data_IF_614256524096
#
_entry.id   IF_614256524096
#
_cell.length_a   1.000
_cell.length_b   1.000
_cell.length_c   1.000
_cell.angle_alpha   90.00
_cell.angle_beta   90.00
_cell.angle_gamma   90.00
#
_symmetry.space_group_name_H-M   'P 1'
#
loop_
_entity.id
_entity.type
_entity.pdbx_description
1 polymer ?
#
# COMPACT_ATOMS: atom_id res chain seq x y z
N UNK A 1 -19.09 -2.22 4.05
CA UNK A 1 -18.09 -1.80 4.18
C UNK A 1 -17.02 -1.93 3.97
N UNK A 2 -16.28 -4.10 3.57
CA UNK A 2 -15.16 -4.22 2.98
C UNK A 2 -15.38 -4.38 1.85
N UNK A 3 -16.03 -4.04 1.27
CA UNK A 3 -16.11 -4.28 -0.30
C UNK A 3 -16.00 -2.33 -1.18
N UNK A 4 -17.16 -1.52 -0.55
CA UNK A 4 -17.13 -0.13 -0.51
C UNK A 4 -15.28 0.63 -0.33
N UNK A 5 -14.74 0.04 1.04
CA UNK A 5 -13.33 0.63 1.15
C UNK A 5 -12.15 0.09 0.15
N UNK A 6 -12.86 -1.42 -0.77
CA UNK A 6 -12.12 -2.40 -1.29
C UNK A 6 -12.20 -1.10 -2.97
N UNK A 7 -13.32 -1.20 -3.14
CA UNK A 7 -13.57 -0.08 -4.33
C UNK A 7 -12.85 1.18 -4.37
N UNK A 8 -12.63 1.72 -3.01
CA UNK A 8 -12.17 3.00 -3.15
C UNK A 8 -10.90 3.01 -2.75
N UNK A 9 -10.07 2.27 -2.72
CA UNK A 9 -8.63 2.00 -2.43
C UNK A 9 -8.41 1.12 -4.43
N UNK A 10 -9.07 1.06 -5.18
CA UNK A 10 -8.90 0.58 -6.20
C UNK A 10 -8.91 1.87 -6.95
N UNK A 11 -9.73 2.59 -7.10
CA UNK A 11 -10.37 3.99 -7.50
C UNK A 11 -9.32 5.09 -7.25
N UNK A 12 -8.59 4.87 -5.95
CA UNK A 12 -7.21 5.71 -5.60
C UNK A 12 -6.04 5.47 -6.50
N UNK A 13 -5.97 3.97 -6.39
CA UNK A 13 -4.74 3.48 -7.65
C UNK A 13 -5.02 3.96 -8.54
N UNK A 14 -6.04 3.46 -9.86
CA UNK A 14 -6.48 3.88 -10.88
C UNK A 14 -6.13 5.41 -11.13
N UNK A 15 -6.41 6.48 -9.90
CA UNK A 15 -6.78 7.70 -10.57
C UNK A 15 -4.82 8.34 -10.00
N UNK A 16 -4.15 7.42 -9.10
CA UNK A 16 -2.84 7.64 -9.35
C UNK A 16 -1.94 7.18 -10.38
N UNK A 17 -1.95 6.30 -10.95
CA UNK A 17 -1.76 5.32 -12.53
C UNK A 17 -2.06 6.30 -13.06
N UNK A 18 -3.11 6.87 -13.30
CA UNK A 18 -3.39 7.90 -14.56
C UNK A 18 -2.99 8.77 -14.22
N UNK A 19 -2.82 9.98 -13.55
CA UNK A 19 -2.16 10.91 -12.87
C UNK A 19 -0.34 10.76 -13.49
N UNK A 20 0.04 9.56 -12.96
CA UNK A 20 1.20 9.31 -13.28
C UNK A 20 1.75 9.10 -14.95
N UNK A 21 0.69 8.77 -15.56
CA UNK A 21 0.88 8.62 -16.68
C UNK A 21 0.50 9.88 -17.63
N UNK A 22 -0.59 10.79 -17.06
CA UNK A 22 -0.53 12.07 -17.64
C UNK A 22 0.76 13.02 -17.66
N UNK A 23 1.32 12.96 -16.61
CA UNK A 23 2.55 13.13 -15.90
C UNK A 23 4.06 13.16 -17.09
N UNK A 24 3.40 11.86 -17.56
CA UNK A 24 5.11 11.37 -18.27
C UNK A 24 4.66 11.70 -19.80
N UNK A 25 3.24 11.98 -20.29
CA UNK A 25 2.59 12.18 -21.74
C UNK A 25 2.65 13.80 -21.85
N UNK A 26 2.57 14.48 -20.83
CA UNK A 26 2.76 15.72 -20.90
C UNK A 26 4.28 16.44 -20.90
N UNK A 27 5.04 15.59 -19.89
CA UNK A 27 6.38 15.95 -20.32
C UNK A 27 7.21 15.01 -20.90
N UNK A 28 7.60 14.96 -22.41
CA UNK A 28 8.11 13.85 -23.39
C UNK A 28 9.61 14.67 -23.04
N UNK A 29 10.08 15.41 -23.12
CA UNK A 29 11.27 15.72 -23.27
C UNK A 29 12.04 15.43 -22.31
N UNK A 30 13.59 14.21 -23.25
CA UNK A 30 14.49 13.72 -22.12
C UNK A 30 15.23 14.20 -21.62
N UNK A 31 15.29 14.19 -20.09
CA UNK A 31 16.31 14.53 -19.34
C UNK A 31 17.58 14.12 -18.84
N UNK A 32 18.89 14.21 -18.80
CA UNK A 32 20.33 13.49 -18.03
C UNK A 32 19.65 13.62 -16.75
N UNK A 33 19.53 12.85 -15.95
CA UNK A 33 19.48 13.30 -14.51
C UNK A 33 20.71 12.54 -13.62
N UNK A 34 21.14 13.32 -12.88
CA UNK A 34 22.40 13.00 -11.85
C UNK A 34 21.66 12.29 -10.66
N UNK A 35 22.01 10.99 -10.75
CA UNK A 35 21.97 10.57 -9.14
C UNK A 35 22.98 10.16 -8.27
N UNK A 36 23.18 10.48 -7.49
CA UNK A 36 24.59 10.03 -6.30
C UNK A 36 25.85 9.78 -6.85
N UNK A 37 25.61 11.07 -8.16
CA UNK A 37 27.31 11.31 -8.98
C UNK A 37 27.08 10.45 -9.94
N UNK A 38 26.08 9.55 -10.19
CA UNK A 38 26.11 8.95 -12.10
C UNK A 38 24.92 9.25 -12.78
N UNK A 39 25.42 9.36 -14.08
CA UNK A 39 24.58 10.25 -15.06
C UNK A 39 23.66 8.66 -15.19
N UNK A 40 22.23 8.87 -14.76
CA UNK A 40 21.23 8.37 -15.63
C UNK A 40 20.89 8.53 -16.96
N UNK A 41 20.71 7.17 -17.86
CA UNK A 41 20.67 7.89 -19.13
C UNK A 41 19.41 8.69 -19.19
N UNK A 42 19.66 9.21 -20.62
CA UNK A 42 18.37 10.01 -21.45
C UNK A 42 16.51 9.22 -21.24
N UNK A 43 16.00 10.18 -19.84
CA UNK A 43 14.68 9.37 -19.75
C UNK A 43 13.83 10.75 -19.40
N UNK A 44 12.29 10.50 -19.91
CA UNK A 44 11.34 11.43 -19.73
C UNK A 44 11.40 11.63 -17.98
N UNK A 45 11.22 12.94 -18.19
CA UNK A 45 11.10 13.59 -16.62
C UNK A 45 10.14 12.74 -15.49
N UNK A 46 8.94 12.67 -16.21
CA UNK A 46 7.51 12.61 -16.08
C UNK A 46 8.18 10.56 -15.53
N UNK A 47 8.30 10.27 -16.19
CA UNK A 47 9.17 8.46 -15.79
C UNK A 47 9.76 8.09 -14.09
N UNK A 48 10.90 9.22 -14.36
CA UNK A 48 11.35 9.60 -13.11
C UNK A 48 10.69 9.50 -11.95
N UNK A 49 9.72 10.74 -11.89
CA UNK A 49 8.78 10.82 -10.98
C UNK A 49 7.69 9.84 -10.62
N UNK A 50 7.60 9.16 -12.09
CA UNK A 50 6.57 7.76 -11.81
C UNK A 50 7.10 6.90 -10.72
N UNK A 51 8.44 6.48 -11.24
CA UNK A 51 9.31 5.47 -10.73
C UNK A 51 9.41 5.70 -9.27
N UNK A 52 9.91 7.18 -8.79
CA UNK A 52 10.45 7.46 -7.56
C UNK A 52 8.96 7.03 -6.27
N UNK A 53 7.73 7.52 -6.89
CA UNK A 53 6.42 7.83 -6.11
C UNK A 53 6.53 6.28 -6.44
N UNK A 54 6.38 5.67 -6.94
CA UNK A 54 5.87 4.06 -7.05
C UNK A 54 6.82 3.10 -5.95
N UNK A 55 8.27 3.42 -6.24
CA UNK A 55 9.17 2.76 -5.38
C UNK A 55 9.10 3.27 -3.75
N UNK A 56 8.52 4.92 -3.63
CA UNK A 56 7.88 4.90 -2.21
C UNK A 56 6.77 4.33 -2.16
N UNK A 57 5.65 4.21 -2.64
CA UNK A 57 5.12 3.24 -2.45
C UNK A 57 4.77 2.34 -1.90
N UNK A 58 5.75 1.41 -2.55
CA UNK A 58 6.21 -0.23 -1.95
C UNK A 58 7.14 -0.44 -0.63
N UNK A 59 7.63 0.50 -0.68
CA UNK A 59 8.70 0.72 0.47
C UNK A 59 7.45 1.52 1.63
N UNK A 60 6.59 1.65 1.70
CA UNK A 60 5.52 2.08 2.59
C UNK A 60 4.44 1.26 3.03
N UNK A 61 4.57 0.42 1.57
CA UNK A 61 4.08 -0.98 2.13
C UNK A 61 4.41 -2.36 2.74
N UNK A 62 5.79 -2.05 2.41
CA UNK A 62 6.77 -2.58 3.40
C UNK A 62 7.08 -3.02 4.83
N UNK A 63 7.28 -0.88 4.90
CA UNK A 63 7.40 -0.54 6.39
C UNK A 63 5.78 -0.96 6.98
N UNK A 64 4.86 -1.07 6.36
CA UNK A 64 3.45 -0.79 7.69
C UNK A 64 3.00 -2.43 7.82
N UNK A 65 3.78 -3.61 7.13
CA UNK A 65 3.61 -4.73 7.09
C UNK A 65 3.60 -5.09 8.95
N UNK A 66 4.75 -5.30 9.12
CA UNK A 66 4.60 -5.64 10.80
C UNK A 66 4.34 -4.76 11.65
N UNK A 67 3.87 -4.01 11.75
CA UNK A 67 2.04 -2.88 12.42
C UNK A 67 1.02 -4.06 11.67
N UNK A 68 0.48 -4.39 10.74
CA UNK A 68 -0.40 -5.21 10.46
C UNK A 68 -0.49 -6.37 10.87
N UNK A 69 1.00 -7.03 10.92
CA UNK A 69 0.82 -7.94 11.51
C UNK A 69 0.86 -8.78 12.95
N UNK A 70 1.09 -7.37 13.56
CA UNK A 70 0.70 -7.48 14.94
C UNK A 70 -0.61 -7.30 15.47
N UNK A 71 -1.73 -6.22 14.60
CA UNK A 71 -2.74 -5.94 15.11
C UNK A 71 -3.85 -7.45 14.77
N UNK A 72 -3.41 -8.31 13.49
CA UNK A 72 -3.88 -9.70 12.78
C UNK A 72 -3.71 -10.38 14.00
N UNK A 73 -2.40 -10.39 14.49
CA UNK A 73 -2.14 -11.59 15.88
C UNK A 73 -2.69 -11.17 16.89
N UNK A 74 -2.82 -9.76 17.68
CA UNK A 74 -3.55 -9.52 18.35
C UNK A 74 -5.48 -9.84 18.20
N UNK A 75 -5.84 -9.40 17.07
CA UNK A 75 -7.21 -9.88 16.70
C UNK A 75 -7.84 -11.05 16.94
N UNK A 76 -6.53 -11.96 16.42
CA UNK A 76 -6.75 -14.04 16.26
C UNK A 76 -6.50 -14.19 18.07
N UNK A 77 -5.69 -13.46 18.80
CA UNK A 77 -5.52 -13.86 20.05
C UNK A 77 -7.17 -13.44 20.93
N UNK A 78 -7.37 -12.34 20.53
CA UNK A 78 -8.57 -11.81 21.01
C UNK A 78 -9.85 -12.68 20.83
N UNK A 79 -9.97 -13.20 19.37
CA UNK A 79 -11.42 -13.72 19.22
C UNK A 79 -10.95 -15.53 20.14
N UNK A 80 -10.21 -15.87 20.27
CA UNK A 80 -9.60 -17.54 20.87
C UNK A 80 -10.07 -17.12 22.25
N UNK A 81 -9.80 -16.37 22.87
CA UNK A 81 -10.02 -16.34 24.31
C UNK A 81 -11.75 -15.52 24.58
N UNK A 82 -12.36 -14.61 23.20
CA UNK A 82 -13.38 -14.67 23.13
C UNK A 82 -14.71 -16.17 23.16
N UNK A 83 -14.50 -17.25 22.26
CA UNK A 83 -14.67 -18.29 21.86
C UNK A 83 -14.22 -19.07 23.34
N UNK A 84 -13.30 -19.32 24.13
CA UNK A 84 -13.22 -19.76 25.24
C UNK A 84 -13.78 -19.46 26.61
N UNK A 85 -14.52 -17.97 26.35
CA UNK A 85 -14.92 -17.41 27.52
C UNK A 85 -17.06 -18.11 26.64
N UNK A 86 -17.50 -18.01 25.86
CA UNK A 86 -18.41 -18.36 25.25
C UNK A 86 -18.73 -19.60 25.62
N UNK A 87 -17.73 -20.76 25.74
CA UNK A 87 -18.15 -22.13 25.90
C UNK A 87 -18.27 -22.22 27.55
N UNK A 88 -17.57 -21.91 28.27
CA UNK A 88 -17.64 -21.78 29.30
C UNK A 88 -18.81 -21.52 30.06
N UNK A 89 -19.62 -20.15 29.08
CA UNK A 89 -20.48 -19.81 29.98
C UNK A 89 -21.82 -20.20 29.24
N UNK A 90 -21.58 -21.08 28.34
CA UNK A 90 -22.94 -22.25 27.38
C UNK A 90 -22.89 -23.36 28.57
N UNK A 91 -21.63 -23.75 29.19
CA UNK A 91 -22.14 -24.89 30.39
C UNK A 91 -22.22 -24.93 31.67
N UNK A 92 -22.60 -23.43 32.18
CA UNK A 92 -22.79 -22.78 33.52
C UNK A 92 -24.59 -22.32 33.32
N UNK A 93 -25.03 -22.48 32.01
CA UNK A 93 -26.58 -22.60 32.39
C UNK A 93 -27.20 -23.54 31.15
N UNK A 94 -27.31 -24.73 31.83
CA UNK A 94 -28.09 -26.12 31.03
C UNK A 94 -29.27 -25.14 30.55
#
# INVERSE_FOLDING_TARGET
MALLKKLWILLVCVLAILLGLSIVLANPEPISMVLLGYSLGPMPSGLWLLLAVSVGCLLGIIVSLPALLRVKRRAYRLNKQLTKQRLVKTQENP
#
